data_IF_016820647857
#
_entry.id   IF_016820647857
#
_cell.length_a   1.000
_cell.length_b   1.000
_cell.length_c   1.000
_cell.angle_alpha   90.00
_cell.angle_beta   90.00
_cell.angle_gamma   90.00
#
_symmetry.space_group_name_H-M   'P 1'
#
loop_
_entity.id
_entity.type
_entity.pdbx_description
1 polymer ?
#
# COMPACT_ATOMS: atom_id res chain seq x y z
N UNK A 1 -7.32 -0.86 26.47
CA UNK A 1 -5.58 -0.69 26.67
C UNK A 1 -5.34 -1.53 25.22
N UNK A 2 -5.40 -2.50 25.33
CA UNK A 2 -5.04 -3.82 23.63
C UNK A 2 -5.77 -3.43 22.81
N UNK A 3 -6.95 -2.92 22.01
CA UNK A 3 -7.29 -2.24 20.74
C UNK A 3 -6.41 -0.83 20.75
N UNK A 4 -6.06 -0.07 21.43
CA UNK A 4 -5.67 1.05 21.62
C UNK A 4 -4.40 0.81 20.82
N UNK A 5 -3.53 0.15 21.47
CA UNK A 5 -2.19 -0.14 21.33
C UNK A 5 -1.77 -0.44 20.12
N UNK A 6 -2.94 -2.16 19.11
CA UNK A 6 -3.07 -2.12 17.67
C UNK A 6 -3.68 -0.80 16.58
N UNK A 7 -4.57 -0.19 17.51
CA UNK A 7 -4.80 1.06 16.56
C UNK A 7 -3.39 1.52 15.80
N UNK A 8 -2.50 1.86 17.15
CA UNK A 8 -1.39 2.79 17.09
C UNK A 8 -0.41 1.74 16.27
N UNK A 9 -0.94 0.28 16.21
CA UNK A 9 0.54 -0.01 15.68
C UNK A 9 0.01 -0.41 14.66
N UNK A 10 -0.96 -0.24 13.87
CA UNK A 10 -1.18 -0.33 12.50
C UNK A 10 -1.17 1.07 11.99
N UNK A 11 -1.34 2.28 12.61
CA UNK A 11 -0.83 3.49 11.89
C UNK A 11 0.82 3.51 11.66
N UNK A 12 1.23 3.07 12.69
CA UNK A 12 2.97 2.98 12.66
C UNK A 12 3.41 2.17 11.09
N UNK A 13 2.82 1.15 11.08
CA UNK A 13 2.83 0.08 9.94
C UNK A 13 2.17 1.01 8.60
N UNK A 14 1.34 1.52 8.42
CA UNK A 14 0.77 2.35 7.30
C UNK A 14 2.00 3.85 7.12
N UNK A 15 2.41 4.57 8.13
CA UNK A 15 3.35 5.36 8.25
C UNK A 15 4.88 4.31 7.12
N UNK A 16 5.22 3.70 8.12
CA UNK A 16 6.57 2.48 7.44
C UNK A 16 6.08 2.20 5.76
N UNK A 17 5.09 1.77 5.94
CA UNK A 17 4.76 1.86 3.88
C UNK A 17 4.65 3.02 3.16
N UNK A 18 4.23 4.12 3.92
CA UNK A 18 4.11 5.25 2.85
C UNK A 18 5.45 5.92 2.93
N UNK A 19 6.85 6.02 4.15
CA UNK A 19 7.74 6.03 4.19
C UNK A 19 8.84 5.24 2.60
N UNK A 20 8.16 4.02 2.85
CA UNK A 20 9.21 3.17 1.92
C UNK A 20 8.98 3.73 0.35
N UNK A 21 7.64 3.73 0.38
CA UNK A 21 6.71 4.46 -1.31
C UNK A 21 7.59 5.65 -1.63
N UNK A 22 7.83 6.98 -0.30
CA UNK A 22 8.59 7.86 -0.59
C UNK A 22 10.01 7.44 -1.67
N UNK A 23 10.52 6.77 -0.96
CA UNK A 23 12.13 6.47 -0.27
C UNK A 23 12.61 5.78 -1.85
N UNK A 24 11.48 5.37 -2.32
CA UNK A 24 11.52 4.45 -3.74
C UNK A 24 10.98 5.02 -5.31
N UNK A 25 9.87 5.92 -4.85
CA UNK A 25 9.16 6.96 -6.15
C UNK A 25 9.92 8.34 -6.35
N UNK A 26 10.63 8.25 -4.96
CA UNK A 26 10.99 10.11 -5.44
C UNK A 26 12.18 9.96 -6.25
N UNK A 27 13.79 8.66 -6.33
CA UNK A 27 14.61 8.43 -6.34
C UNK A 27 14.53 8.61 -7.87
N UNK A 28 13.15 7.59 -8.02
CA UNK A 28 12.70 6.95 -9.64
C UNK A 28 11.91 8.61 -10.35
N UNK A 29 11.42 9.47 -9.89
CA UNK A 29 10.63 10.46 -10.13
C UNK A 29 11.93 11.63 -10.86
N UNK A 30 13.31 11.89 -9.77
CA UNK A 30 14.36 12.52 -10.39
C UNK A 30 15.25 11.87 -11.21
N UNK A 31 15.13 10.31 -11.28
CA UNK A 31 15.81 9.88 -12.57
C UNK A 31 15.17 9.84 -13.70
N UNK A 32 14.23 9.45 -13.84
CA UNK A 32 12.76 9.04 -14.73
C UNK A 32 11.83 10.14 -15.23
N UNK A 33 11.62 10.45 -14.28
CA UNK A 33 10.11 11.64 -14.41
C UNK A 33 9.22 10.71 -14.23
N UNK A 34 7.75 11.47 -14.71
CA UNK A 34 6.67 11.01 -14.34
C UNK A 34 5.68 11.64 -13.74
N UNK A 35 4.85 11.00 -13.15
CA UNK A 35 3.89 11.97 -11.85
C UNK A 35 3.89 11.97 -11.06
N UNK A 36 4.22 12.84 -10.51
CA UNK A 36 4.65 13.66 -9.02
C UNK A 36 4.42 12.37 -8.02
N UNK A 37 5.29 11.63 -7.05
CA UNK A 37 4.77 11.00 -5.83
C UNK A 37 3.99 11.88 -4.85
N UNK A 38 3.11 11.20 -4.41
CA UNK A 38 1.89 11.55 -3.46
C UNK A 38 2.29 10.41 -2.06
N UNK A 39 2.81 11.48 -0.91
CA UNK A 39 2.99 11.01 0.10
C UNK A 39 2.01 9.92 0.81
N UNK A 40 0.93 10.76 0.20
CA UNK A 40 -0.78 9.57 0.95
C UNK A 40 -0.69 8.29 0.24
N UNK A 41 0.40 7.94 -0.71
CA UNK A 41 0.11 6.67 -1.54
C UNK A 41 1.36 5.87 -0.89
N UNK A 42 0.71 4.00 -0.13
CA UNK A 42 1.36 3.25 -0.14
C UNK A 42 2.08 2.02 -1.23
N UNK A 43 2.94 1.69 -0.84
CA UNK A 43 3.67 0.10 -1.67
C UNK A 43 2.61 -0.47 -1.85
N UNK A 44 2.00 -1.20 -0.53
CA UNK A 44 0.44 -2.05 -0.98
C UNK A 44 -0.51 -1.73 -1.58
N UNK A 45 -1.08 -0.80 -1.71
CA UNK A 45 -1.71 0.18 -2.36
C UNK A 45 -1.60 0.09 -3.90
N UNK A 46 -0.52 0.68 -4.05
CA UNK A 46 0.15 0.37 -5.57
C UNK A 46 0.62 -1.16 -5.95
N UNK A 47 1.14 -1.97 -5.06
CA UNK A 47 0.84 -3.52 -5.27
C UNK A 47 -0.16 -4.22 -5.52
N UNK A 48 -1.49 -3.37 -4.70
CA UNK A 48 -2.62 -3.79 -4.97
C UNK A 48 -3.30 -3.88 -6.32
N UNK A 49 -3.24 -2.73 -6.73
CA UNK A 49 -3.42 -1.66 -7.93
C UNK A 49 -2.85 -2.33 -9.23
N UNK A 50 -1.51 -2.78 -9.16
CA UNK A 50 -1.38 -3.47 -10.07
C UNK A 50 -1.33 -5.04 -10.07
N UNK A 51 -1.55 -5.79 -9.13
CA UNK A 51 -2.52 -7.16 -8.62
C UNK A 51 -3.75 -7.16 -9.34
N UNK A 52 -4.73 -6.45 -9.03
CA UNK A 52 -5.86 -5.67 -9.79
C UNK A 52 -5.89 -5.96 -11.31
N UNK A 53 -4.46 -5.05 -11.92
CA UNK A 53 -4.37 -4.73 -13.20
C UNK A 53 -3.89 -6.30 -13.93
N UNK A 54 -3.31 -7.91 -13.20
CA UNK A 54 -3.22 -8.33 -13.86
C UNK A 54 -1.69 -8.15 -14.08
N UNK A 55 -0.98 -7.09 -13.23
CA UNK A 55 0.49 -7.41 -13.63
C UNK A 55 1.22 -8.54 -12.77
N UNK A 56 2.28 -9.55 -13.36
CA UNK A 56 2.82 -10.47 -12.74
C UNK A 56 3.68 -10.18 -11.29
N UNK A 57 4.62 -9.32 -11.69
CA UNK A 57 5.33 -8.27 -10.59
C UNK A 57 4.39 -7.80 -9.32
N UNK A 58 2.88 -8.03 -9.13
CA UNK A 58 1.96 -6.76 -8.45
C UNK A 58 1.84 -8.21 -7.71
N UNK A 59 1.27 -9.48 -8.77
CA UNK A 59 0.63 -10.83 -7.88
C UNK A 59 1.67 -11.10 -7.12
N UNK A 60 2.84 -11.42 -7.55
CA UNK A 60 4.35 -11.55 -6.60
C UNK A 60 4.37 -10.63 -5.34
N UNK A 61 4.52 -9.19 -5.72
CA UNK A 61 4.77 -8.52 -4.16
C UNK A 61 3.57 -8.41 -3.71
N UNK A 62 2.09 -8.51 -4.13
CA UNK A 62 0.93 -8.70 -2.87
C UNK A 62 1.10 -9.87 -2.74
N UNK A 63 1.71 -11.26 -2.46
CA UNK A 63 1.15 -12.57 -2.03
C UNK A 63 2.38 -12.20 -0.46
N UNK A 64 3.26 -11.58 -0.63
CA UNK A 64 5.05 -11.46 0.32
C UNK A 64 4.23 -10.39 1.61
N UNK A 65 3.53 -9.00 0.91
CA UNK A 65 3.08 -7.62 1.05
C UNK A 65 1.78 -8.55 2.65
N UNK A 66 0.96 -9.16 2.18
CA UNK A 66 -0.34 -9.65 2.48
C UNK A 66 -0.02 -10.55 3.59
N UNK A 67 1.17 -11.51 3.63
CA UNK A 67 1.38 -12.28 4.54
C UNK A 67 2.11 -11.67 5.81
N UNK A 68 3.03 -10.66 5.54
CA UNK A 68 3.44 -9.83 6.45
C UNK A 68 2.52 -8.82 7.15
N UNK A 69 1.85 -8.53 7.00
CA UNK A 69 0.51 -7.80 7.44
C UNK A 69 -0.56 -9.10 8.23
N UNK A 70 -0.77 -10.12 7.70
CA UNK A 70 -1.16 -11.04 8.79
C UNK A 70 -1.00 -11.19 9.67
N UNK A 71 0.32 -11.62 9.56
CA UNK A 71 1.77 -11.90 10.66
C UNK A 71 1.57 -10.92 11.72
N UNK A 72 1.31 -9.89 11.69
CA UNK A 72 1.42 -8.75 12.06
C UNK A 72 -0.44 -8.19 12.35
N UNK A 73 -1.11 -9.17 12.23
CA UNK A 73 -2.56 -9.40 12.73
C UNK A 73 -3.64 -8.30 12.10
N UNK A 74 -3.17 -8.17 10.66
CA UNK A 74 -4.06 -7.71 9.75
C UNK A 74 -5.26 -8.27 9.17
N UNK A 75 -6.48 -8.09 8.65
CA UNK A 75 -6.69 -9.55 8.15
C UNK A 75 -6.25 -9.86 6.51
N UNK A 76 -6.82 -10.58 5.96
CA UNK A 76 -6.66 -11.03 4.68
C UNK A 76 -6.32 -10.06 3.55
N UNK A 77 -6.08 -10.05 2.27
CA UNK A 77 -5.89 -9.53 1.52
C UNK A 77 -5.33 -7.65 1.57
N UNK A 78 -4.62 -7.49 2.61
CA UNK A 78 -4.20 -6.18 2.73
C UNK A 78 -3.95 -5.28 1.45
N UNK A 79 -3.29 -5.35 0.45
CA UNK A 79 -3.00 -4.93 -0.50
C UNK A 79 -4.26 -4.58 -1.37
N UNK A 80 -4.98 -5.71 -1.55
CA UNK A 80 -6.29 -5.27 -2.41
C UNK A 80 -7.49 -3.81 -1.45
N UNK A 81 -7.69 -4.31 -0.36
CA UNK A 81 -8.86 -3.50 0.17
C UNK A 81 -8.43 -2.30 0.88
N UNK A 82 -7.37 -1.92 0.68
CA UNK A 82 -6.19 -0.27 1.25
C UNK A 82 -6.32 -0.06 -0.56
N UNK A 83 -6.93 -0.29 -1.77
CA UNK A 83 -6.66 0.31 -2.49
C UNK A 83 -8.29 1.16 -2.50
N UNK A 84 -7.43 2.21 -2.34
CA UNK A 84 -8.70 3.47 -2.47
C UNK A 84 -9.37 3.49 -3.56
N UNK A 85 -11.00 3.54 -4.18
CA UNK A 85 -11.33 3.68 -5.08
C UNK A 85 -11.65 4.67 -5.72
N UNK A 86 -11.33 5.63 -5.23
CA UNK A 86 -10.99 6.73 -6.49
C UNK A 86 -9.45 6.80 -7.41
N UNK A 87 -8.64 5.57 -6.88
CA UNK A 87 -7.29 5.17 -7.88
C UNK A 87 -7.80 4.24 -8.95
N UNK A 88 -8.99 3.44 -8.83
CA UNK A 88 -9.58 2.38 -9.76
C UNK A 88 -10.65 3.27 -10.51
N UNK A 89 -10.93 4.22 -10.62
CA UNK A 89 -11.91 5.06 -11.09
C UNK A 89 -13.65 4.90 -10.36
N UNK A 90 -12.92 4.67 -9.42
CA UNK A 90 -14.56 4.24 -8.83
C UNK A 90 -14.88 5.60 -7.81
N UNK A 91 -16.28 5.55 -7.66
CA UNK A 91 -16.56 6.70 -5.96
C UNK A 91 -16.09 6.30 -5.15
N UNK A 92 -15.29 7.03 -3.86
CA UNK A 92 -14.67 6.61 -2.54
C UNK A 92 -15.78 6.00 -2.27
N UNK A 93 -15.15 4.75 -1.21
CA UNK A 93 -15.71 4.46 -0.45
C UNK A 93 -16.26 4.99 0.92
N UNK A 94 -17.56 5.30 1.31
CA UNK A 94 -18.15 5.84 2.06
C UNK A 94 -17.03 5.57 3.63
#
# INVERSE_FOLDING_TARGET
MHERFWLGLRQLLVAVDQLAYILIAVPIYVAVGGPTPSADETISSRVGRAAIKGHRWGLVLEVVIDRLFVLLGSEPDHCRRNVESAFLGCAPKP
#
